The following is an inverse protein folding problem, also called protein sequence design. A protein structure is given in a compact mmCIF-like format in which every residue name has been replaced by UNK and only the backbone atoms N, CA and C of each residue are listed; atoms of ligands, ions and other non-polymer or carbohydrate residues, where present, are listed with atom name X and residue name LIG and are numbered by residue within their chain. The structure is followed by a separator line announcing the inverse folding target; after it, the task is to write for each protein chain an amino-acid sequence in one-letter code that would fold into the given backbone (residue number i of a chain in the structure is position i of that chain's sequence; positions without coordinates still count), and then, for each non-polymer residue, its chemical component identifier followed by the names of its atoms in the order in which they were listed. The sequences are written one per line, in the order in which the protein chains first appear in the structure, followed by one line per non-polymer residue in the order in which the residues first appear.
data_IF_426799856205
#
_entry.id   IF_426799856205
#
_cell.length_a   1.000
_cell.length_b   1.000
_cell.length_c   1.000
_cell.angle_alpha   90.00
_cell.angle_beta   90.00
_cell.angle_gamma   90.00
#
_symmetry.space_group_name_H-M   'P 1'
#
loop_
_entity.id
_entity.type
_entity.pdbx_description
1 polymer ?
#
# COMPACT_ATOMS: atom_id res chain seq x y z
N UNK A 1 5.64 -16.11 -19.80
CA UNK A 1 5.80 -15.97 -18.45
C UNK A 1 4.82 -14.68 -17.92
N UNK A 2 4.12 -14.68 -17.09
CA UNK A 2 2.79 -14.07 -16.53
C UNK A 2 3.45 -12.95 -15.26
N UNK A 3 2.69 -12.37 -15.46
CA UNK A 3 2.73 -10.99 -14.37
C UNK A 3 2.87 -11.60 -12.29
N UNK A 4 2.40 -12.81 -12.46
CA UNK A 4 2.06 -13.43 -11.28
C UNK A 4 3.33 -14.13 -10.83
N UNK A 5 4.03 -14.84 -12.04
CA UNK A 5 5.41 -14.85 -11.80
C UNK A 5 5.87 -13.58 -10.95
N UNK A 6 6.41 -12.20 -11.44
CA UNK A 6 6.97 -11.43 -10.93
C UNK A 6 6.81 -11.55 -9.35
N UNK A 7 8.43 -11.72 -8.23
CA UNK A 7 8.82 -11.71 -7.17
C UNK A 7 8.05 -10.38 -6.74
N UNK A 8 8.23 -9.23 -7.48
CA UNK A 8 7.87 -7.74 -7.14
C UNK A 8 6.02 -7.75 -7.05
N UNK A 9 6.00 -8.23 -7.97
CA UNK A 9 3.66 -8.73 -7.94
C UNK A 9 3.49 -9.33 -6.81
N UNK A 10 4.34 -10.57 -6.42
CA UNK A 10 3.58 -11.32 -5.46
C UNK A 10 4.32 -10.93 -4.33
N UNK A 11 5.01 -9.83 -3.74
CA UNK A 11 5.28 -9.42 -2.53
C UNK A 11 4.74 -7.76 -2.74
N UNK A 12 4.20 -7.46 -3.34
CA UNK A 12 3.48 -6.14 -2.79
C UNK A 12 1.65 -6.80 -2.86
N UNK A 13 1.40 -7.87 -3.59
CA UNK A 13 -0.09 -8.27 -3.41
C UNK A 13 -0.29 -8.91 -2.00
N UNK A 14 0.58 -9.81 -1.48
CA UNK A 14 0.76 -9.85 0.17
C UNK A 14 0.81 -9.04 0.75
N UNK A 15 1.39 -7.90 0.32
CA UNK A 15 1.54 -6.33 1.54
C UNK A 15 0.27 -6.23 1.39
N UNK A 16 -0.83 -5.81 0.34
CA UNK A 16 -1.71 -5.10 0.42
C UNK A 16 -2.67 -6.01 1.17
N UNK A 17 -2.74 -6.83 0.54
CA UNK A 17 -3.30 -8.42 1.63
C UNK A 17 -3.45 -7.88 3.01
N UNK A 18 -2.35 -8.00 3.39
CA UNK A 18 -1.86 -7.61 5.54
C UNK A 18 -2.69 -6.08 5.24
N UNK A 19 -2.38 -5.26 4.62
CA UNK A 19 -2.79 -3.98 4.75
C UNK A 19 -4.66 -4.36 5.31
N UNK A 20 -5.34 -4.85 4.50
CA UNK A 20 -6.63 -4.84 3.92
C UNK A 20 -6.89 -6.09 5.43
N UNK A 21 -6.06 -6.76 6.00
CA UNK A 21 -6.61 -7.10 7.18
C UNK A 21 -6.13 -6.01 8.53
N UNK A 22 -5.26 -6.14 8.69
CA UNK A 22 -4.40 -4.50 9.70
C UNK A 22 -5.64 -3.60 9.90
N UNK A 23 -6.05 -2.93 8.55
CA UNK A 23 -7.19 -2.04 8.49
C UNK A 23 -8.35 -2.64 8.78
N UNK A 24 -8.96 -3.35 8.79
CA UNK A 24 -9.77 -4.31 8.58
C UNK A 24 -11.11 -4.27 9.89
N UNK A 25 -11.20 -3.34 11.71
CA UNK A 25 -11.59 -2.68 12.31
C UNK A 25 -11.23 -1.53 12.55
N UNK A 26 -10.24 -0.92 11.31
CA UNK A 26 -10.49 0.40 11.50
C UNK A 26 -11.91 1.66 11.14
N UNK A 27 -12.00 2.74 12.56
CA UNK A 27 -13.14 3.09 12.47
C UNK A 27 -12.95 4.33 11.59
N UNK A 28 -12.07 4.81 11.36
CA UNK A 28 -11.46 5.96 10.55
C UNK A 28 -11.96 5.32 8.91
N UNK A 29 -12.72 5.71 8.65
CA UNK A 29 -13.39 5.24 7.29
C UNK A 29 -12.23 5.67 6.18
N UNK A 30 -12.08 6.95 6.23
CA UNK A 30 -11.74 8.13 5.04
C UNK A 30 -9.83 7.39 5.30
N UNK A 31 -9.38 7.28 6.01
CA UNK A 31 -7.84 6.80 6.31
C UNK A 31 -7.46 5.61 6.15
N UNK A 32 -8.82 4.59 6.27
CA UNK A 32 -8.82 3.17 6.08
C UNK A 32 -8.87 2.78 4.30
N UNK A 33 -9.88 3.49 3.68
CA UNK A 33 -10.26 3.79 2.14
C UNK A 33 -8.88 4.23 1.13
N UNK A 34 -8.16 5.00 1.98
CA UNK A 34 -6.73 5.77 1.26
C UNK A 34 -5.67 5.17 1.36
N UNK A 35 -5.14 4.11 2.44
CA UNK A 35 -4.28 3.49 2.71
C UNK A 35 -4.67 1.84 2.16
N UNK A 36 -5.71 1.38 2.14
CA UNK A 36 -5.95 0.36 1.45
C UNK A 36 -6.04 0.44 -0.03
N UNK A 37 -6.35 1.48 -0.70
CA UNK A 37 -6.45 1.97 -2.19
C UNK A 37 -4.43 1.95 -2.60
N UNK A 38 -3.93 2.96 -1.86
CA UNK A 38 -2.68 2.87 -2.15
C UNK A 38 -1.94 1.75 -2.04
N UNK A 39 -2.35 1.19 -1.34
CA UNK A 39 -1.83 -0.90 -0.91
C UNK A 39 -2.13 -1.59 -2.55
N UNK A 40 -3.24 -1.55 -2.45
CA UNK A 40 -3.93 -2.25 -3.79
C UNK A 40 -3.23 -1.81 -5.16
N UNK A 41 -2.65 -0.43 -5.56
CA UNK A 41 -1.89 0.18 -6.38
C UNK A 41 -1.23 0.05 -7.22
N UNK A 42 -0.34 -0.75 -5.55
CA UNK A 42 1.18 -1.52 -6.20
C UNK A 42 1.36 -2.29 -6.90
N UNK A 43 0.71 -3.57 -6.61
CA UNK A 43 0.31 -4.62 -7.68
C UNK A 43 -0.42 -4.52 -9.19
N UNK A 44 -1.66 -3.47 -8.55
CA UNK A 44 -2.15 -3.50 -9.65
C UNK A 44 -0.94 -2.95 -10.91
N UNK A 45 -0.58 -1.50 -10.44
CA UNK A 45 0.03 -0.82 -11.77
C UNK A 45 1.25 -1.66 -12.50
N UNK A 46 2.04 -2.52 -11.43
CA UNK A 46 2.75 -3.99 -11.66
C UNK A 46 2.11 -4.28 -12.79
N UNK A 47 0.93 -5.29 -12.51
CA UNK A 47 0.40 -5.96 -13.47
C UNK A 47 -0.27 -5.30 -15.04
N UNK A 48 -1.35 -4.52 -14.89
CA UNK A 48 -1.21 -3.42 -16.15
C UNK A 48 -0.04 -3.21 -16.92
N UNK A 49 0.92 -2.57 -16.16
CA UNK A 49 2.32 -2.46 -17.01
C UNK A 49 3.09 -3.74 -17.63
N UNK A 50 2.97 -4.64 -17.13
CA UNK A 50 3.71 -6.14 -17.96
C UNK A 50 2.20 -6.11 -18.96
N UNK A 51 1.30 -6.06 -19.04
CA UNK A 51 0.73 -6.22 -20.02
C UNK A 51 0.11 -5.67 -21.26
N UNK A 52 1.20 -4.48 -21.01
CA UNK A 52 1.37 -3.37 -21.98
C UNK A 52 1.93 -3.98 -23.26
N UNK A 53 2.26 -3.40 -24.34
CA UNK A 53 2.76 -3.77 -25.67
C UNK A 53 4.46 -2.75 -25.20
N UNK A 54 4.92 -2.24 -24.95
CA UNK A 54 5.46 -1.37 -25.04
C UNK A 54 6.25 -1.13 -24.21
N UNK A 55 7.74 -1.53 -23.95
CA UNK A 55 8.75 -1.28 -22.83
C UNK A 55 8.21 0.01 -21.78
N UNK A 56 8.56 1.44 -22.77
CA UNK A 56 8.05 2.42 -22.47
C UNK A 56 7.05 2.56 -21.40
N UNK A 57 5.58 1.87 -21.96
CA UNK A 57 4.49 1.58 -20.93
C UNK A 57 4.56 0.98 -19.54
N UNK A 58 5.40 -0.34 -19.85
CA UNK A 58 5.86 -0.81 -19.01
C UNK A 58 6.74 -0.02 -17.74
N UNK A 59 7.58 0.96 -18.30
CA UNK A 59 8.46 1.45 -17.57
C UNK A 59 7.33 2.71 -16.58
N UNK A 60 6.22 3.14 -17.48
CA UNK A 60 5.84 4.36 -16.75
C UNK A 60 4.66 3.28 -15.85
N UNK A 61 4.48 2.23 -15.96
CA UNK A 61 3.25 1.90 -15.14
C UNK A 61 4.33 1.56 -13.95
N UNK A 62 5.85 1.06 -13.74
CA UNK A 62 6.36 0.95 -12.49
C UNK A 62 6.75 1.82 -12.31
N UNK A 63 7.04 3.22 -12.69
CA UNK A 63 6.77 4.57 -12.18
C UNK A 63 5.83 4.86 -10.92
N UNK A 64 4.43 4.62 -11.56
CA UNK A 64 2.90 4.47 -11.19
C UNK A 64 2.87 3.45 -9.40
N UNK A 65 3.30 2.61 -9.83
CA UNK A 65 3.46 1.29 -8.55
C UNK A 65 4.70 2.12 -7.53
N UNK A 66 5.63 2.70 -8.31
CA UNK A 66 6.79 3.52 -7.37
C UNK A 66 5.91 4.57 -6.60
N UNK A 67 5.57 5.14 -7.14
CA UNK A 67 4.50 6.38 -6.67
C UNK A 67 3.55 6.06 -5.57
N UNK A 68 2.88 4.78 -5.37
CA UNK A 68 1.80 4.27 -4.64
C UNK A 68 2.42 3.75 -3.22
N UNK A 69 3.67 3.17 -3.55
CA UNK A 69 4.46 2.63 -2.56
C UNK A 69 5.08 3.48 -1.65
N UNK A 70 5.43 5.25 -2.20
CA UNK A 70 6.04 6.00 -1.66
C UNK A 70 4.60 6.45 -0.42
N UNK A 71 3.46 6.80 -1.57
CA UNK A 71 2.22 7.32 -0.99
C UNK A 71 1.53 6.27 0.26
N UNK A 72 1.67 4.59 0.21
CA UNK A 72 1.39 3.97 1.23
C UNK A 72 2.93 3.94 2.16
N UNK A 73 3.52 4.29 1.96
CA UNK A 73 4.60 4.24 3.64
C UNK A 73 4.51 5.52 4.05
N UNK A 74 4.39 6.55 3.48
CA UNK A 74 3.94 7.85 4.36
C UNK A 74 2.64 7.59 5.10
N UNK A 75 1.41 7.34 4.78
CA UNK A 75 0.70 6.64 5.31
C UNK A 75 0.42 5.95 6.57
N UNK A 76 1.21 4.49 6.27
CA UNK A 76 1.80 3.92 7.36
C UNK A 76 2.77 4.70 8.63
N UNK A 77 3.54 5.69 8.36
CA UNK A 77 4.37 6.44 9.13
C UNK A 77 2.96 7.48 9.90
N UNK A 78 1.74 7.71 9.12
CA UNK A 78 1.50 8.93 9.93
C UNK A 78 0.35 8.14 10.92
N UNK A 79 -0.06 6.78 10.43
CA UNK A 79 -0.80 5.04 11.32
C UNK A 79 -0.12 5.52 12.52
N UNK A 80 1.27 4.86 11.97
CA UNK A 80 2.46 4.93 13.66
C UNK A 80 2.36 5.81 14.51
N UNK A 81 2.85 6.81 14.25
CA UNK A 81 2.25 8.11 15.16
C UNK A 81 1.21 8.31 15.96
N UNK A 82 0.12 8.24 15.42
CA UNK A 82 -1.74 8.10 15.90
C UNK A 82 -1.23 7.10 16.59
N UNK A 83 -0.92 5.81 16.65
CA UNK A 83 -1.07 5.05 17.40
C UNK A 83 -0.06 4.86 18.67
N UNK A 84 0.67 5.65 18.28
CA UNK A 84 1.90 6.11 19.38
C UNK A 84 1.49 7.18 20.41
N UNK A 85 0.91 8.30 19.58
CA UNK A 85 0.24 8.97 20.45
C UNK A 85 -0.79 8.70 21.36
N UNK A 86 -1.74 7.23 20.82
CA UNK A 86 -2.77 7.15 21.73
C UNK A 86 -2.20 6.01 22.94
N UNK A 87 -1.00 5.44 22.82
CA UNK A 87 -0.93 4.91 23.73
C UNK A 87 0.02 5.61 25.19
N UNK A 88 0.42 6.54 24.67
CA UNK A 88 1.65 7.77 25.73
C UNK A 88 0.20 8.94 26.42
N UNK A 89 -0.39 9.03 25.77
CA UNK A 89 -1.57 9.79 26.02
C UNK A 89 -2.37 9.06 27.52
N UNK A 90 -2.37 7.87 27.68
CA UNK A 90 -2.77 6.54 28.48
C UNK A 90 -1.93 6.64 29.81
N UNK A 91 -0.44 6.93 29.43
CA UNK A 91 0.70 6.52 30.44
C UNK A 91 0.84 8.00 31.37
N UNK A 92 0.16 9.04 30.84
CA UNK A 92 0.30 10.48 31.15
C UNK A 92 -0.83 11.02 31.72
N UNK A 93 -1.93 10.31 31.91
CA UNK A 93 -2.89 10.38 32.77
C UNK A 93 -3.71 9.30 33.69
N UNK A 94 -2.87 8.60 34.33
CA UNK A 94 -3.08 7.19 35.12
C UNK A 94 -1.92 7.44 36.21
#
# INVERSE_FOLDING_TARGET
MKFEDLDVWKRSARLSSEIYKQFASCKDFGFKDQITRSSLSVPSNIAEGYERYSNKDTIRFLYYSKGSSAELRTQLYIAMENMFYSKRTWQSLG
#
